data_IF_554184053587
#
_entry.id   IF_554184053587
#
_cell.length_a   1.000
_cell.length_b   1.000
_cell.length_c   1.000
_cell.angle_alpha   90.00
_cell.angle_beta   90.00
_cell.angle_gamma   90.00
#
_symmetry.space_group_name_H-M   'P 1'
#
loop_
_entity.id
_entity.type
_entity.pdbx_description
1 polymer ?
#
# COMPACT_ATOMS: atom_id res chain seq x y z
N UNK A 1 -5.19 -3.73 -7.00
CA UNK A 1 -5.14 -3.35 -5.70
C UNK A 1 -6.15 -3.94 -4.63
N UNK A 2 -7.35 -4.52 -5.07
CA UNK A 2 -8.26 -4.56 -4.67
C UNK A 2 -7.95 -6.14 -3.27
N UNK A 3 -7.45 -7.05 -4.43
CA UNK A 3 -6.74 -8.40 -3.64
C UNK A 3 -5.76 -7.87 -2.64
N UNK A 4 -4.89 -7.35 -2.72
CA UNK A 4 -4.03 -6.92 -2.09
C UNK A 4 -4.36 -6.45 -0.51
N UNK A 5 -5.39 -5.42 -0.77
CA UNK A 5 -6.59 -5.35 0.47
C UNK A 5 -6.82 -6.34 1.02
N UNK A 6 -7.62 -7.20 0.25
CA UNK A 6 -8.34 -8.30 0.75
C UNK A 6 -7.72 -9.09 1.50
N UNK A 7 -6.31 -9.12 0.95
CA UNK A 7 -5.39 -10.38 1.83
C UNK A 7 -4.51 -9.48 3.11
N UNK A 8 -5.02 -8.28 2.99
CA UNK A 8 -4.38 -7.88 4.08
C UNK A 8 -5.57 -7.78 5.43
N UNK A 9 -6.57 -7.30 5.09
CA UNK A 9 -7.87 -7.33 5.81
C UNK A 9 -7.90 -8.58 6.72
N UNK A 10 -7.83 -9.56 5.95
CA UNK A 10 -7.83 -11.26 6.07
C UNK A 10 -6.84 -11.40 7.22
N UNK A 11 -5.11 -11.14 6.82
CA UNK A 11 -4.35 -10.76 7.75
C UNK A 11 -4.37 -10.15 9.37
N UNK A 12 -5.37 -9.40 9.14
CA UNK A 12 -5.44 -8.39 10.04
C UNK A 12 -7.00 -8.61 10.63
N UNK A 13 -7.60 -9.34 10.39
CA UNK A 13 -8.97 -9.59 10.88
C UNK A 13 -9.95 -7.92 10.69
N UNK A 14 -10.18 -7.88 10.04
CA UNK A 14 -10.41 -6.20 10.09
C UNK A 14 -11.95 -6.57 9.51
N UNK A 15 -12.93 -5.42 9.76
CA UNK A 15 -14.61 -5.43 9.35
C UNK A 15 -14.31 -5.54 7.64
N UNK A 16 -14.63 -6.26 6.91
CA UNK A 16 -14.94 -6.46 5.64
C UNK A 16 -16.14 -5.09 5.19
N UNK A 17 -16.93 -4.84 6.13
CA UNK A 17 -17.90 -3.82 6.02
C UNK A 17 -17.44 -2.32 5.93
N UNK A 18 -16.12 -1.74 6.48
CA UNK A 18 -15.53 -0.77 6.39
C UNK A 18 -14.14 -0.64 4.83
N UNK A 19 -14.19 -1.97 4.31
CA UNK A 19 -13.07 -2.60 3.96
C UNK A 19 -13.14 -1.19 2.06
N UNK A 20 -14.43 -1.05 1.74
CA UNK A 20 -14.44 0.27 0.75
C UNK A 20 -14.05 1.56 1.62
N UNK A 21 -14.62 1.54 2.34
CA UNK A 21 -14.24 3.07 3.24
C UNK A 21 -12.64 3.05 3.53
N UNK A 22 -12.13 2.04 3.93
CA UNK A 22 -10.47 2.32 4.14
C UNK A 22 -9.85 1.99 3.12
N UNK A 23 -10.47 1.52 1.97
CA UNK A 23 -10.12 1.17 0.30
C UNK A 23 -9.84 3.12 -0.14
N UNK A 24 -10.67 3.60 -0.03
CA UNK A 24 -10.89 4.98 -0.24
C UNK A 24 -10.04 5.94 0.09
N UNK A 25 -10.13 5.55 1.47
CA UNK A 25 -8.88 6.53 2.61
C UNK A 25 -7.53 6.43 2.36
N UNK A 26 -7.32 5.35 2.55
CA UNK A 26 -5.94 4.48 3.02
C UNK A 26 -5.21 3.90 1.99
N UNK A 27 -6.12 4.03 0.44
CA UNK A 27 -4.85 3.88 -0.29
C UNK A 27 -4.29 4.70 -0.82
N UNK A 28 -4.35 5.87 -0.48
CA UNK A 28 -3.38 7.03 -1.54
C UNK A 28 -2.23 6.99 -0.29
N UNK A 29 -2.24 6.82 0.98
CA UNK A 29 -1.42 6.80 2.66
C UNK A 29 -0.81 6.06 1.73
N UNK A 30 -1.29 4.99 2.01
CA UNK A 30 -0.43 3.47 1.91
C UNK A 30 0.33 3.65 0.31
N UNK A 31 -0.51 4.22 -1.06
CA UNK A 31 0.74 4.22 -1.85
C UNK A 31 2.05 4.79 -1.97
N UNK A 32 1.23 5.96 -1.30
CA UNK A 32 2.81 6.86 -0.85
C UNK A 32 3.74 6.47 -0.06
N UNK A 33 2.88 5.80 1.62
CA UNK A 33 4.09 5.27 1.89
C UNK A 33 5.28 3.89 1.28
N UNK A 34 4.60 2.97 0.60
CA UNK A 34 5.07 2.01 -0.17
C UNK A 34 6.12 2.53 -0.75
N UNK A 35 5.70 3.22 -1.91
CA UNK A 35 6.48 4.28 -2.93
C UNK A 35 7.81 4.81 -1.88
N UNK A 36 7.97 5.74 -0.75
CA UNK A 36 8.77 5.99 -0.08
C UNK A 36 9.91 4.95 0.85
N UNK A 37 8.77 4.03 1.29
CA UNK A 37 10.32 2.74 1.69
C UNK A 37 10.78 2.01 0.36
N UNK A 38 10.11 2.05 -1.16
CA UNK A 38 11.06 1.67 -2.28
C UNK A 38 11.71 2.45 -2.98
N UNK A 39 11.47 3.31 -2.43
CA UNK A 39 12.47 4.76 -3.22
C UNK A 39 14.17 3.83 -3.40
N UNK A 40 14.72 3.14 -1.91
CA UNK A 40 16.14 3.07 -1.72
C UNK A 40 16.68 1.98 -3.04
N UNK A 41 15.11 0.89 -3.89
CA UNK A 41 16.01 -0.04 -4.21
C UNK A 41 14.91 0.15 -5.71
N UNK A 42 14.65 1.53 -6.02
CA UNK A 42 14.20 1.74 -7.62
C UNK A 42 15.72 2.79 -8.30
N UNK A 43 15.80 2.53 -9.50
CA UNK A 43 16.87 2.95 -10.10
C UNK A 43 15.85 4.32 -10.90
N UNK A 44 16.76 5.18 -11.58
CA UNK A 44 16.35 6.20 -12.01
C UNK A 44 14.93 6.10 -13.20
N UNK A 45 15.39 4.46 -14.30
CA UNK A 45 14.73 4.33 -15.22
C UNK A 45 13.01 4.47 -14.42
N UNK A 46 12.93 3.59 -13.34
CA UNK A 46 11.73 3.17 -12.38
C UNK A 46 11.12 4.23 -12.24
N UNK A 47 11.76 5.23 -11.53
CA UNK A 47 10.79 6.53 -11.03
C UNK A 47 10.77 7.57 -12.36
N UNK A 48 11.17 7.56 -13.69
CA UNK A 48 11.10 7.66 -14.70
C UNK A 48 9.30 7.07 -15.03
N UNK A 49 9.02 5.92 -15.40
CA UNK A 49 8.19 5.06 -15.39
C UNK A 49 6.83 5.19 -13.89
N UNK A 50 7.82 5.67 -12.83
CA UNK A 50 7.03 6.20 -12.01
C UNK A 50 5.98 7.33 -12.30
N UNK A 51 6.61 8.39 -12.72
CA UNK A 51 6.15 9.00 -12.52
C UNK A 51 5.00 9.53 -13.84
N UNK A 52 5.29 8.86 -14.85
CA UNK A 52 4.42 8.59 -16.17
C UNK A 52 3.25 7.87 -15.88
N UNK A 53 3.54 6.75 -14.84
CA UNK A 53 2.14 6.13 -14.54
C UNK A 53 1.20 6.64 -13.75
N UNK A 54 2.08 7.79 -12.91
CA UNK A 54 1.25 8.76 -11.63
C UNK A 54 0.53 9.63 -12.19
N UNK A 55 0.90 10.76 -13.81
CA UNK A 55 0.28 11.17 -14.66
C UNK A 55 -0.71 10.56 -15.22
N UNK A 56 -0.72 9.43 -15.26
CA UNK A 56 -1.90 8.45 -16.27
C UNK A 56 -2.85 7.98 -14.78
N UNK A 57 -2.52 8.24 -13.40
CA UNK A 57 -3.69 7.34 -12.56
C UNK A 57 -3.10 5.81 -13.11
N UNK A 58 -2.50 5.32 -13.26
CA UNK A 58 -1.70 3.69 -13.35
C UNK A 58 -1.60 3.11 -12.19
N UNK A 59 -1.81 3.64 -10.91
CA UNK A 59 -1.04 2.84 -9.55
C UNK A 59 -1.37 1.92 -9.80
N UNK A 60 -2.35 0.72 -9.93
CA UNK A 60 -1.42 -0.78 -10.44
C UNK A 60 0.01 -0.91 -11.01
N UNK A 61 -0.26 -0.25 -11.77
CA UNK A 61 1.46 -0.53 -12.87
C UNK A 61 2.52 -0.13 -12.14
N UNK A 62 2.00 0.98 -10.56
CA UNK A 62 3.29 1.37 -10.08
C UNK A 62 3.58 0.16 -8.75
N UNK A 63 2.43 0.16 -8.34
CA UNK A 63 2.91 -1.47 -7.78
C UNK A 63 3.33 -2.51 -8.27
N UNK A 64 3.45 -2.91 -9.36
CA UNK A 64 3.50 -4.00 -9.84
C UNK A 64 4.82 -4.11 -10.52
N UNK A 65 5.51 -2.45 -10.48
CA UNK A 65 6.71 -2.32 -10.83
C UNK A 65 7.20 -2.42 -9.66
N UNK A 66 6.74 -1.74 -8.22
CA UNK A 66 7.81 -1.88 -7.15
C UNK A 66 8.03 -3.17 -6.83
N UNK A 67 6.61 -4.12 -6.71
CA UNK A 67 6.36 -5.11 -6.57
C UNK A 67 7.36 -6.47 -6.91
N UNK A 68 8.42 -6.14 -8.30
CA UNK A 68 8.90 -6.83 -9.30
C UNK A 68 10.90 -6.40 -8.52
N UNK A 69 10.79 -5.23 -7.27
CA UNK A 69 12.09 -5.44 -6.68
C UNK A 69 12.54 -5.65 -5.85
N UNK A 70 11.19 -6.65 -5.31
CA UNK A 70 11.60 -7.57 -4.18
C UNK A 70 11.31 -9.07 -4.01
N UNK A 71 12.17 -9.80 -3.45
CA UNK A 71 11.87 -11.18 -3.03
C UNK A 71 10.46 -11.01 -2.35
N UNK A 72 9.44 -12.08 -2.44
CA UNK A 72 8.33 -12.51 -2.10
C UNK A 72 8.21 -12.38 -0.93
N UNK A 73 9.20 -12.66 0.24
CA UNK A 73 9.31 -12.54 1.53
C UNK A 73 9.37 -11.15 1.72
N UNK A 74 10.64 -10.19 1.51
CA UNK A 74 11.19 -8.85 1.46
C UNK A 74 9.95 -7.74 1.12
N UNK A 75 8.84 -8.51 -0.27
CA UNK A 75 8.15 -7.77 -0.32
C UNK A 75 6.19 -8.00 0.76
N UNK A 76 6.18 -8.85 1.06
CA UNK A 76 5.66 -9.40 2.33
C UNK A 76 6.02 -8.43 3.68
N UNK A 77 7.10 -8.70 4.22
CA UNK A 77 7.80 -7.87 5.14
C UNK A 77 7.74 -6.21 4.67
N UNK A 78 7.83 -5.93 4.06
CA UNK A 78 7.32 -4.02 3.63
C UNK A 78 6.49 -4.06 3.73
N UNK A 79 5.46 -4.64 2.93
CA UNK A 79 3.71 -4.66 3.24
C UNK A 79 3.43 -4.93 4.65
N UNK A 80 4.03 -5.42 5.54
CA UNK A 80 3.57 -5.18 6.64
C UNK A 80 4.65 -4.67 7.55
N UNK A 81 5.66 -3.99 7.14
CA UNK A 81 5.75 -2.98 8.35
C UNK A 81 5.58 -1.22 7.36
N UNK A 82 4.71 -1.19 6.30
CA UNK A 82 4.54 -0.30 6.25
C UNK A 82 2.96 -0.01 6.65
N UNK A 83 1.87 -1.31 6.51
CA UNK A 83 0.44 -1.68 6.80
C UNK A 83 0.13 -1.30 7.82
N UNK A 84 0.76 -2.27 8.98
CA UNK A 84 0.54 -2.40 9.97
C UNK A 84 0.51 -1.04 10.96
N UNK A 85 1.43 0.01 10.96
CA UNK A 85 1.25 1.09 11.69
C UNK A 85 0.38 2.25 11.50
N UNK A 86 -0.08 2.39 9.99
CA UNK A 86 -0.89 2.58 9.58
C UNK A 86 -2.25 2.27 9.95
N UNK A 87 -2.73 0.90 9.80
CA UNK A 87 -3.83 0.34 10.10
C UNK A 87 -4.04 0.67 11.62
N UNK A 88 -2.86 0.12 12.48
CA UNK A 88 -2.98 0.89 14.05
C UNK A 88 -3.27 2.28 14.16
N UNK A 89 -2.68 3.36 13.53
CA UNK A 89 -3.35 4.49 13.57
C UNK A 89 -4.38 4.72 13.39
N UNK A 90 -5.09 4.16 12.19
CA UNK A 90 -6.30 4.44 11.78
C UNK A 90 -7.37 4.37 12.57
N UNK A 91 -7.05 2.44 12.99
CA UNK A 91 -8.27 2.10 13.62
C UNK A 91 -7.86 2.54 15.27
N UNK A 92 -7.03 3.42 15.79
CA UNK A 92 -6.85 4.09 17.17
C UNK A 92 -7.49 5.62 16.87
N UNK A 93 -7.35 6.03 15.80
CA UNK A 93 -7.90 7.62 15.54
C UNK A 93 -9.38 7.31 15.27
N UNK A 94 -10.14 6.26 14.90
CA UNK A 94 -11.41 5.91 14.00
C UNK A 94 -12.76 5.27 14.69
N UNK A 95 -11.71 3.96 15.76
CA UNK A 95 -12.47 3.38 16.41
C UNK A 95 -12.63 4.10 17.86
N UNK A 96 -11.96 4.98 18.60
CA UNK A 96 -11.96 4.90 19.90
C UNK A 96 -13.04 6.35 19.81
N UNK A 97 -13.11 6.89 18.81
CA UNK A 97 -14.18 7.81 18.20
C UNK A 97 -15.89 7.47 18.35
N UNK A 98 -16.40 6.45 18.61
CA UNK A 98 -17.85 5.77 18.64
C UNK A 98 -17.93 5.76 20.04
#
# INVERSE_FOLDING_TARGET
>A
MLELFQQLFEKYNLPKEKLEQYVAGFSLVLFAEILKNANPKLSDEDKVLIKQYDHQKQYEKILELIQKKYAPAEWSELLEKTITPLLESYTSEVVEVQ
#
